data_IF_922973524383
#
_entry.id   IF_922973524383
#
_cell.length_a   1.000
_cell.length_b   1.000
_cell.length_c   1.000
_cell.angle_alpha   90.00
_cell.angle_beta   90.00
_cell.angle_gamma   90.00
#
_symmetry.space_group_name_H-M   'P 1'
#
loop_
_entity.id
_entity.type
_entity.pdbx_description
1 polymer ?
#
# COMPACT_ATOMS: atom_id res chain seq x y z
N UNK A 1 16.70 4.92 -0.16
CA UNK A 1 15.16 5.53 -0.67
C UNK A 1 13.91 4.90 -1.08
N UNK A 2 12.58 5.35 -0.58
CA UNK A 2 11.31 4.94 -0.51
C UNK A 2 10.34 5.10 -2.13
N UNK A 3 9.69 4.64 -1.56
CA UNK A 3 8.53 5.13 -2.52
C UNK A 3 7.42 5.44 -1.93
N UNK A 4 7.19 6.60 -2.04
CA UNK A 4 6.43 7.11 -1.66
C UNK A 4 5.35 8.42 -2.43
N UNK A 5 3.85 7.85 -2.47
CA UNK A 5 3.12 8.68 -3.59
C UNK A 5 1.55 8.53 -2.85
N UNK A 6 0.65 9.07 -3.02
CA UNK A 6 -0.72 8.86 -2.81
C UNK A 6 -1.81 8.80 -3.92
N UNK A 7 -2.77 8.40 -3.71
CA UNK A 7 -4.12 8.12 -4.99
C UNK A 7 -5.37 8.81 -4.42
N UNK A 8 -5.65 9.21 -5.23
CA UNK A 8 -7.02 9.84 -5.34
C UNK A 8 -8.26 9.06 -5.90
N UNK A 9 -8.92 8.35 -5.37
CA UNK A 9 -10.04 7.73 -5.87
C UNK A 9 -11.03 8.43 -5.34
N UNK A 10 -12.00 8.34 -6.48
CA UNK A 10 -13.17 9.45 -6.61
C UNK A 10 -14.33 8.11 -7.10
N UNK A 11 -15.39 7.59 -5.88
CA UNK A 11 -16.29 7.18 -6.26
C UNK A 11 -17.26 7.69 -7.04
N UNK A 12 -17.88 6.71 -7.66
CA UNK A 12 -19.21 7.00 -8.76
C UNK A 12 -19.21 7.98 -9.73
N UNK A 13 -17.67 8.29 -10.19
CA UNK A 13 -16.88 8.63 -11.35
C UNK A 13 -16.05 7.64 -11.91
N UNK A 14 -16.06 7.75 -13.19
CA UNK A 14 -14.83 7.25 -13.88
C UNK A 14 -15.03 5.54 -14.14
N UNK A 15 -16.09 5.08 -13.81
CA UNK A 15 -16.58 3.57 -13.65
C UNK A 15 -16.03 3.22 -12.92
N UNK A 16 -16.04 3.60 -11.37
CA UNK A 16 -15.19 3.57 -10.05
C UNK A 16 -16.92 3.46 -9.37
N UNK A 17 -16.92 1.84 -8.85
CA UNK A 17 -18.83 1.84 -8.28
C UNK A 17 -18.81 2.60 -7.13
N UNK A 18 -19.72 3.58 -6.71
CA UNK A 18 -20.30 3.94 -5.38
C UNK A 18 -20.28 3.02 -3.83
N UNK A 19 -19.47 3.51 -3.13
CA UNK A 19 -19.19 3.04 -1.99
C UNK A 19 -20.17 3.03 -0.49
N UNK A 20 -20.71 2.49 -0.16
CA UNK A 20 -21.13 3.17 1.50
C UNK A 20 -19.90 3.13 2.38
N UNK A 21 -19.78 4.14 3.39
CA UNK A 21 -19.10 4.52 3.93
C UNK A 21 -18.53 3.02 5.09
N UNK A 22 -19.40 2.33 5.14
CA UNK A 22 -19.44 0.47 5.99
C UNK A 22 -17.60 0.02 5.07
N UNK A 23 -17.51 0.68 3.85
CA UNK A 23 -16.41 -0.14 3.06
C UNK A 23 -14.97 0.21 3.35
N UNK A 24 -14.75 0.88 4.18
CA UNK A 24 -13.43 1.92 4.66
C UNK A 24 -12.44 0.79 4.50
N UNK A 25 -12.61 -0.19 5.95
CA UNK A 25 -12.12 -1.01 5.86
C UNK A 25 -11.60 -2.24 4.85
N UNK A 26 -12.38 -2.73 3.96
CA UNK A 26 -11.88 -3.02 2.67
C UNK A 26 -11.49 -2.51 1.76
N UNK A 27 -11.58 -1.57 1.79
CA UNK A 27 -10.11 0.18 0.96
C UNK A 27 -8.87 -0.53 1.82
N UNK A 28 -8.89 -0.63 2.87
CA UNK A 28 -7.36 -0.63 3.48
C UNK A 28 -6.99 -1.74 3.20
N UNK A 29 -7.62 -2.73 3.77
CA UNK A 29 -7.65 -4.47 3.53
C UNK A 29 -7.05 -4.52 1.45
N UNK A 30 -7.69 -4.09 0.56
CA UNK A 30 -7.39 -4.02 -0.92
C UNK A 30 -6.03 -3.41 -0.84
N UNK A 31 -5.55 -2.42 -0.57
CA UNK A 31 -4.51 -1.69 -0.62
C UNK A 31 -3.07 -2.46 -0.09
N UNK A 32 -3.60 -3.09 1.16
CA UNK A 32 -2.72 -3.68 1.77
C UNK A 32 -2.10 -5.27 1.19
N UNK A 33 -3.21 -6.00 0.76
CA UNK A 33 -3.29 -6.88 -0.50
C UNK A 33 -2.68 -6.78 -1.48
N UNK A 34 -2.75 -5.65 -2.30
CA UNK A 34 -1.65 -5.29 -3.37
C UNK A 34 -0.83 -5.47 -3.51
N UNK A 35 -0.46 -4.45 -2.17
CA UNK A 35 1.12 -3.98 -1.80
C UNK A 35 1.63 -5.42 -1.58
N UNK A 36 1.06 -6.69 -0.79
CA UNK A 36 1.56 -7.72 -0.73
C UNK A 36 1.52 -8.93 -1.91
N UNK A 37 0.64 -8.59 -2.84
CA UNK A 37 0.89 -9.37 -4.49
C UNK A 37 2.25 -8.76 -5.26
N UNK A 38 2.09 -7.29 -5.01
CA UNK A 38 3.50 -6.66 -5.10
C UNK A 38 4.63 -7.16 -4.77
N UNK A 39 4.99 -8.13 -3.57
CA UNK A 39 5.97 -8.04 -2.87
C UNK A 39 6.38 -9.50 -2.92
N UNK A 40 5.30 -10.35 -3.34
CA UNK A 40 5.26 -11.57 -3.48
C UNK A 40 5.72 -11.78 -4.94
N UNK A 41 5.30 -10.74 -5.97
CA UNK A 41 5.88 -10.78 -7.55
C UNK A 41 7.38 -10.80 -7.26
N UNK A 42 7.80 -10.32 -6.44
CA UNK A 42 9.77 -9.86 -6.38
C UNK A 42 9.69 -11.16 -5.59
N UNK A 43 9.52 -12.13 -5.21
CA UNK A 43 10.18 -13.03 -4.81
C UNK A 43 9.78 -12.96 -3.28
N UNK A 44 9.43 -12.27 -3.06
CA UNK A 44 9.52 -11.97 -1.11
C UNK A 44 8.34 -12.77 -0.51
N UNK A 45 9.32 -13.43 0.34
CA UNK A 45 7.93 -14.37 1.51
C UNK A 45 7.88 -13.67 2.79
N UNK A 46 6.40 -14.72 3.35
CA UNK A 46 6.07 -14.09 4.64
C UNK A 46 5.78 -12.64 4.95
N UNK A 47 4.86 -12.18 3.64
CA UNK A 47 4.60 -11.08 3.94
C UNK A 47 2.93 -10.96 3.94
N UNK A 48 2.45 -10.09 5.29
CA UNK A 48 1.08 -10.10 5.62
C UNK A 48 0.88 -8.36 6.22
N UNK A 49 -0.43 -7.89 6.40
CA UNK A 49 -0.93 -7.31 6.56
C UNK A 49 -0.71 -7.34 8.81
N UNK A 50 0.10 -6.29 8.88
CA UNK A 50 -0.40 -5.91 10.43
C UNK A 50 -1.33 -4.56 10.10
N UNK A 51 -2.51 -5.22 10.86
CA UNK A 51 -4.22 -4.56 10.58
C UNK A 51 -3.94 -3.06 11.72
N UNK A 52 -4.63 -2.07 11.10
CA UNK A 52 -5.12 -1.57 9.93
C UNK A 52 -4.34 -1.50 9.02
N UNK A 53 -3.18 -0.87 9.02
CA UNK A 53 -2.38 -0.19 8.26
C UNK A 53 -1.05 -0.23 7.78
N UNK A 54 -0.55 -1.50 7.85
CA UNK A 54 1.07 -1.89 7.66
C UNK A 54 1.28 -3.02 6.59
N UNK A 55 2.06 -3.33 6.15
CA UNK A 55 2.42 -4.49 5.50
C UNK A 55 4.03 -4.94 6.36
N UNK A 56 3.55 -6.15 6.50
CA UNK A 56 5.29 -7.09 7.77
C UNK A 56 5.77 -8.14 6.58
N UNK A 57 7.03 -7.76 6.51
CA UNK A 57 7.20 -9.19 6.32
C UNK A 57 8.49 -9.63 7.35
N UNK A 58 7.77 -11.08 7.77
CA UNK A 58 7.93 -11.82 9.03
C UNK A 58 7.94 -10.58 10.30
N UNK A 59 8.94 -10.23 11.48
CA UNK A 59 8.55 -9.52 11.82
C UNK A 59 9.24 -7.85 11.46
N UNK A 60 9.16 -7.73 10.70
CA UNK A 60 9.62 -6.49 10.04
C UNK A 60 8.53 -5.42 9.30
N UNK A 61 8.50 -4.48 9.27
CA UNK A 61 7.50 -3.57 8.95
C UNK A 61 8.79 -2.83 7.75
N UNK A 62 7.61 -3.15 6.16
CA UNK A 62 8.16 -3.30 4.96
C UNK A 62 7.42 -1.25 4.51
N UNK A 63 5.73 -1.33 4.74
CA UNK A 63 5.22 -0.77 4.46
C UNK A 63 4.59 0.26 5.64
N UNK A 64 4.22 1.30 5.09
CA UNK A 64 2.94 1.88 6.01
C UNK A 64 1.76 2.33 5.05
N UNK A 65 0.56 2.24 5.58
CA UNK A 65 -0.95 3.00 4.04
C UNK A 65 -1.33 3.98 5.07
N UNK A 66 -1.80 5.01 4.99
CA UNK A 66 -2.77 6.30 5.65
C UNK A 66 -3.88 5.99 4.44
N UNK A 67 -5.05 5.92 4.96
CA UNK A 67 -6.15 6.02 4.15
C UNK A 67 -7.18 6.98 4.59
N UNK A 68 -7.35 8.47 4.00
CA UNK A 68 -8.04 9.35 4.39
C UNK A 68 -9.60 9.43 3.73
N UNK A 69 -10.72 9.01 4.20
CA UNK A 69 -12.12 9.62 3.81
C UNK A 69 -12.70 10.32 3.55
N UNK A 70 -13.16 10.69 2.51
CA UNK A 70 -14.75 11.97 2.45
C UNK A 70 -15.97 11.41 2.24
N UNK A 71 -16.87 11.28 3.40
CA UNK A 71 -17.94 10.23 3.32
C UNK A 71 -18.90 12.00 3.45
N UNK A 72 -20.56 11.46 2.61
CA UNK A 72 -21.58 12.25 2.55
C UNK A 72 -22.74 11.25 2.61
N UNK A 73 -23.47 11.34 3.21
CA UNK A 73 -25.15 10.92 3.67
C UNK A 73 -24.61 9.29 3.66
N UNK A 74 -23.67 8.86 4.26
CA UNK A 74 -23.42 7.58 4.81
C UNK A 74 -22.74 6.86 3.56
N UNK A 75 -22.27 7.53 2.23
CA UNK A 75 -21.32 7.22 1.18
C UNK A 75 -20.23 7.86 0.80
N UNK A 76 -19.31 7.12 0.79
CA UNK A 76 -17.76 7.46 0.72
C UNK A 76 -17.95 8.29 -1.11
N UNK A 77 -17.30 9.37 -0.81
CA UNK A 77 -16.91 9.94 -2.13
C UNK A 77 -15.71 9.92 -2.64
N UNK A 78 -14.80 10.16 -2.02
CA UNK A 78 -13.00 10.38 -2.28
C UNK A 78 -12.57 9.52 -1.22
N UNK A 79 -11.00 8.69 -1.73
CA UNK A 79 -10.67 8.58 -0.35
C UNK A 79 -9.28 8.66 -1.18
N UNK A 80 -8.04 8.96 -0.59
CA UNK A 80 -6.33 10.03 -0.66
C UNK A 80 -6.16 8.31 -0.22
N UNK A 81 -5.17 7.68 -0.47
CA UNK A 81 -4.99 6.69 -0.57
C UNK A 81 -2.86 6.97 -0.20
N UNK A 82 -2.63 6.87 0.98
CA UNK A 82 -0.93 7.49 1.22
C UNK A 82 -0.61 6.25 1.06
N UNK A 83 0.38 5.43 0.19
CA UNK A 83 1.38 4.35 0.51
C UNK A 83 3.02 4.90 0.39
N UNK A 84 3.88 3.89 1.66
CA UNK A 84 4.29 4.02 1.98
C UNK A 84 5.68 3.20 1.52
N UNK A 85 6.17 2.77 1.25
CA UNK A 85 7.29 1.49 1.04
C UNK A 85 8.57 1.49 1.02
N UNK A 86 9.40 1.10 1.66
CA UNK A 86 10.82 1.13 2.26
C UNK A 86 11.07 -0.03 0.71
N UNK A 87 11.88 0.78 0.03
CA UNK A 87 12.79 0.43 -1.28
C UNK A 87 14.09 -0.04 -1.21
N UNK A 88 15.24 0.99 -1.12
CA UNK A 88 16.40 0.76 -0.54
C UNK A 88 17.05 1.34 0.43
N UNK A 89 16.04 1.32 1.90
CA UNK A 89 16.81 2.40 2.50
C UNK A 89 17.79 0.91 3.38
N UNK A 90 18.92 1.49 3.98
CA UNK A 90 19.82 0.42 4.53
C UNK A 90 19.90 0.79 5.83
N UNK A 91 19.91 1.97 6.20
CA UNK A 91 19.75 2.38 7.66
C UNK A 91 18.42 3.19 8.03
N UNK A 92 18.23 2.86 9.27
CA UNK A 92 17.12 3.29 10.18
C UNK A 92 16.92 3.73 11.09
N UNK A 93 16.11 4.62 11.70
CA UNK A 93 16.42 4.89 12.78
C UNK A 93 16.11 3.89 13.91
N UNK A 94 16.77 3.77 15.11
CA UNK A 94 16.81 2.82 15.98
C UNK A 94 15.43 2.69 16.93
N UNK A 95 14.63 3.85 16.69
CA UNK A 95 13.53 3.92 17.69
C UNK A 95 12.23 3.32 16.71
N UNK A 96 12.50 2.97 15.57
CA UNK A 96 11.61 2.22 14.66
C UNK A 96 11.26 0.62 15.29
N UNK A 97 9.93 0.10 14.69
CA UNK A 97 9.62 -0.96 15.24
C UNK A 97 9.97 -1.89 14.41
N UNK A 98 11.54 -2.72 14.08
CA UNK A 98 11.46 -3.16 13.20
C UNK A 98 11.49 -3.41 11.67
N UNK A 99 12.18 -2.04 11.21
CA UNK A 99 11.61 -1.66 9.93
C UNK A 99 12.89 -2.32 8.68
N UNK A 100 12.12 -2.77 8.06
CA UNK A 100 12.83 -3.07 6.53
C UNK A 100 12.67 -3.00 5.58
N UNK A 101 13.67 -2.88 4.13
CA UNK A 101 13.41 -2.89 2.85
C UNK A 101 13.69 -3.29 1.59
N UNK A 102 13.17 -3.35 0.59
CA UNK A 102 13.12 -4.37 -0.46
C UNK A 102 14.54 -4.96 -0.83
N UNK A 103 15.23 -4.18 -1.24
CA UNK A 103 16.61 -4.32 -1.24
C UNK A 103 17.25 -4.84 -0.09
N UNK A 104 17.02 -4.73 0.90
CA UNK A 104 17.92 -5.30 2.41
C UNK A 104 17.54 -6.67 2.39
N UNK A 105 16.02 -7.10 1.74
CA UNK A 105 15.20 -8.52 1.59
C UNK A 105 15.98 -9.28 0.44
N UNK A 106 16.02 -8.65 -0.64
CA UNK A 106 16.31 -9.44 -2.18
C UNK A 106 17.47 -9.47 -2.05
N UNK A 107 18.89 -8.23 -1.30
CA UNK A 107 20.18 -7.52 -1.66
C UNK A 107 19.95 -6.77 -3.27
N UNK A 108 19.07 -6.42 -3.67
CA UNK A 108 18.74 -6.22 -5.05
C UNK A 108 18.58 -4.30 -4.58
N UNK A 109 18.52 -3.56 -5.80
CA UNK A 109 18.79 -1.65 -5.37
C UNK A 109 17.16 -1.71 -6.33
N UNK A 110 16.27 -1.03 -6.17
CA UNK A 110 15.33 -0.86 -7.34
C UNK A 110 15.11 0.15 -7.36
N UNK A 111 14.55 0.46 -9.36
CA UNK A 111 14.54 2.04 -9.25
C UNK A 111 12.70 2.41 -9.06
N UNK A 112 12.81 3.84 -7.96
CA UNK A 112 10.78 4.00 -7.73
C UNK A 112 10.18 4.16 -9.09
N UNK A 113 10.99 4.91 -9.72
CA UNK A 113 10.24 5.18 -11.31
C UNK A 113 9.48 3.86 -11.99
N UNK A 114 10.73 2.98 -12.02
CA UNK A 114 10.36 1.72 -12.58
C UNK A 114 9.26 1.01 -11.78
N UNK A 115 9.46 0.68 -10.43
CA UNK A 115 8.59 0.43 -9.30
C UNK A 115 6.76 0.80 -9.10
N UNK A 116 6.88 2.16 -9.27
CA UNK A 116 5.78 2.69 -9.19
C UNK A 116 4.65 2.05 -10.50
N UNK A 117 5.02 2.13 -11.51
CA UNK A 117 3.80 1.38 -12.40
C UNK A 117 3.34 -0.09 -12.48
N UNK A 118 4.35 -0.55 -11.64
CA UNK A 118 4.04 -2.12 -11.15
C UNK A 118 3.05 -2.07 -9.54
N UNK A 119 3.63 -1.60 -9.22
CA UNK A 119 2.23 -1.44 -7.84
C UNK A 119 1.82 -0.73 -8.25
N UNK A 120 1.09 0.23 -8.75
CA UNK A 120 -0.23 1.07 -9.65
C UNK A 120 -0.72 -0.26 -10.29
N UNK A 121 -0.24 -1.17 -10.79
CA UNK A 121 -0.65 -2.52 -11.77
C UNK A 121 -2.14 -3.30 -10.53
N UNK A 122 -0.70 -3.49 -9.48
CA UNK A 122 -1.61 -4.35 -8.38
C UNK A 122 -2.61 -3.70 -7.62
N UNK A 123 -2.38 -2.21 -7.53
CA UNK A 123 -3.45 -1.70 -6.85
C UNK A 123 -4.86 -1.63 -7.34
N UNK A 124 -4.62 -1.21 -8.79
CA UNK A 124 -5.90 -1.22 -10.07
C UNK A 124 -6.62 -2.09 -9.84
N UNK A 125 -6.13 -3.72 -10.21
CA UNK A 125 -7.08 -4.48 -10.37
C UNK A 125 -7.54 -5.02 -9.22
N UNK A 126 -7.31 -4.75 -7.77
CA UNK A 126 -8.02 -4.56 -6.19
C UNK A 126 -9.21 -3.53 -6.54
N UNK A 127 -9.19 -2.21 -6.87
CA UNK A 127 -9.51 -0.99 -6.50
C UNK A 127 -10.35 -0.52 -7.47
N UNK A 128 -10.34 -1.65 -8.78
CA UNK A 128 -11.65 -1.45 -9.66
C UNK A 128 -12.75 -2.01 -9.34
N UNK A 129 -13.61 -1.82 -8.84
CA UNK A 129 -14.84 -2.58 -8.40
C UNK A 129 -15.77 -2.67 -9.72
#
# INVERSE_FOLDING_TARGET
>A
QNLMFSLLVRYGQNGIQELSASCQKSISDAVAYSVIDYLCSKGVKGTWMKEPNDVWVYDKKICGILIEHRVRAGMLLESIIGVGLNLNQRAFPEDLPNPVSLGLITGTDYDPAAELPLLLEHLGRRLSF
#
